data_IF_364177825481
#
_entry.id   IF_364177825481
#
_cell.length_a   1.000
_cell.length_b   1.000
_cell.length_c   1.000
_cell.angle_alpha   90.00
_cell.angle_beta   90.00
_cell.angle_gamma   90.00
#
_symmetry.space_group_name_H-M   'P 1'
#
loop_
_entity.id
_entity.type
_entity.pdbx_description
1 polymer ?
#
# COMPACT_ATOMS: atom_id res chain seq x y z
N UNK A 1 55.04 47.36 -22.44
CA UNK A 1 54.66 46.11 -22.26
C UNK A 1 55.08 45.64 -21.08
N UNK A 2 53.96 45.12 -20.50
CA UNK A 2 53.96 44.09 -19.45
C UNK A 2 55.86 43.48 -19.57
N UNK A 3 56.27 42.55 -18.36
CA UNK A 3 55.60 42.39 -17.13
C UNK A 3 56.89 42.38 -16.19
N UNK A 4 57.00 42.83 -14.87
CA UNK A 4 56.78 42.12 -13.92
C UNK A 4 58.09 41.15 -13.27
N UNK A 5 59.25 41.96 -12.58
CA UNK A 5 59.02 41.63 -11.17
C UNK A 5 59.82 40.31 -10.94
N UNK A 6 61.32 40.01 -10.13
CA UNK A 6 61.53 38.90 -8.95
C UNK A 6 60.93 39.41 -7.93
N UNK A 7 60.84 38.34 -7.40
CA UNK A 7 61.38 38.73 -5.65
C UNK A 7 60.67 36.65 -5.02
N UNK A 8 61.85 36.46 -4.63
CA UNK A 8 62.36 35.17 -3.97
C UNK A 8 60.95 34.51 -2.67
N UNK A 9 60.49 33.36 -2.61
CA UNK A 9 60.20 33.05 -1.68
C UNK A 9 60.74 31.73 -0.66
N UNK A 10 60.95 32.28 0.03
CA UNK A 10 62.01 30.73 1.50
C UNK A 10 61.02 29.95 1.42
N UNK A 11 61.60 28.74 1.54
CA UNK A 11 61.83 27.50 1.90
C UNK A 11 61.52 27.04 3.30
N UNK A 12 60.09 27.65 3.92
CA UNK A 12 59.57 27.25 4.55
C UNK A 12 58.94 25.67 5.42
N UNK A 13 59.72 24.33 5.25
CA UNK A 13 59.24 23.62 5.65
C UNK A 13 57.58 23.41 6.64
N UNK A 14 56.71 22.92 6.02
CA UNK A 14 55.59 22.31 6.80
C UNK A 14 55.76 20.69 6.50
N UNK A 15 56.03 20.08 7.73
CA UNK A 15 55.66 18.28 7.99
C UNK A 15 54.31 18.16 7.56
N UNK A 16 54.33 17.70 6.38
CA UNK A 16 53.05 16.75 6.66
C UNK A 16 52.93 15.25 7.59
N UNK A 17 52.25 14.84 7.67
CA UNK A 17 52.34 14.14 8.41
C UNK A 17 52.28 12.36 7.94
N UNK A 18 52.83 11.44 8.21
CA UNK A 18 53.16 10.40 7.65
C UNK A 18 52.50 9.58 7.23
N UNK A 19 50.65 9.87 7.17
CA UNK A 19 49.61 8.86 6.90
C UNK A 19 49.32 9.33 5.55
N UNK A 20 49.68 10.08 4.45
CA UNK A 20 49.12 10.27 3.36
C UNK A 20 50.03 9.07 2.32
N UNK A 21 50.97 9.01 2.51
CA UNK A 21 51.89 8.00 1.72
C UNK A 21 51.76 6.96 1.38
N UNK A 22 50.92 6.07 2.52
CA UNK A 22 50.31 4.57 2.69
C UNK A 22 49.37 4.65 1.80
N UNK A 23 48.77 5.42 1.08
CA UNK A 23 46.82 5.13 0.45
C UNK A 23 47.68 5.33 -1.40
N UNK A 24 48.93 6.15 -1.59
CA UNK A 24 48.73 6.29 -2.81
C UNK A 24 49.78 5.04 -3.36
N UNK A 25 50.60 4.06 -2.33
CA UNK A 25 51.33 2.79 -3.08
C UNK A 25 50.40 1.90 -3.24
N UNK A 26 49.38 2.00 -2.92
CA UNK A 26 48.55 0.45 -3.34
C UNK A 26 47.53 0.34 -4.27
N UNK A 27 47.68 1.48 -5.08
CA UNK A 27 46.67 1.93 -6.38
C UNK A 27 47.33 1.28 -7.53
N UNK A 28 48.90 1.05 -7.52
CA UNK A 28 49.91 1.06 -8.41
C UNK A 28 50.70 -0.42 -8.65
N UNK A 29 49.93 -1.42 -8.96
CA UNK A 29 50.90 -2.96 -9.63
C UNK A 29 49.73 -3.85 -9.82
N UNK A 30 49.01 -3.96 -10.78
CA UNK A 30 49.08 -4.83 -11.43
C UNK A 30 47.77 -5.11 -12.01
N UNK A 31 48.37 -4.58 -13.70
CA UNK A 31 47.46 -4.96 -14.99
C UNK A 31 48.37 -6.22 -15.37
N UNK A 32 47.94 -7.43 -16.34
CA UNK A 32 48.42 -8.40 -17.24
C UNK A 32 48.98 -9.25 -16.84
N UNK A 33 48.63 -10.32 -16.25
CA UNK A 33 48.62 -11.76 -17.11
C UNK A 33 47.18 -12.48 -16.55
N UNK A 34 46.37 -12.83 -17.94
CA UNK A 34 45.63 -13.94 -17.50
C UNK A 34 44.03 -13.67 -17.44
N UNK A 35 43.42 -13.52 -18.32
CA UNK A 35 42.11 -14.35 -19.20
C UNK A 35 42.00 -15.40 -18.42
N UNK A 36 41.90 -16.05 -17.15
CA UNK A 36 40.69 -16.88 -16.73
C UNK A 36 39.23 -16.50 -16.49
N UNK A 37 38.37 -16.74 -17.24
CA UNK A 37 37.18 -16.78 -17.02
C UNK A 37 36.66 -17.79 -16.01
N UNK A 38 36.50 -17.33 -14.83
CA UNK A 38 35.59 -17.24 -13.80
C UNK A 38 34.29 -17.10 -14.50
N UNK A 39 33.80 -16.98 -15.34
CA UNK A 39 32.43 -17.33 -15.65
C UNK A 39 31.91 -18.45 -14.67
N UNK A 40 32.27 -18.18 -13.17
CA UNK A 40 31.44 -19.24 -12.64
C UNK A 40 29.94 -19.18 -13.64
N UNK A 41 29.35 -19.96 -14.39
CA UNK A 41 27.72 -19.70 -14.33
C UNK A 41 27.10 -19.37 -13.06
N UNK A 42 26.27 -18.76 -12.42
CA UNK A 42 25.76 -18.63 -11.75
C UNK A 42 24.97 -19.63 -11.05
N UNK A 43 25.46 -20.31 -9.84
CA UNK A 43 24.94 -21.67 -9.55
C UNK A 43 23.41 -22.15 -10.10
N UNK A 44 23.04 -23.08 -10.78
CA UNK A 44 21.48 -23.70 -11.40
C UNK A 44 21.05 -23.84 -9.86
N UNK A 45 20.55 -22.90 -8.98
CA UNK A 45 19.13 -23.48 -8.16
C UNK A 45 19.51 -23.05 -6.63
N UNK A 46 20.34 -22.10 -6.37
CA UNK A 46 20.48 -21.92 -4.80
C UNK A 46 19.36 -20.99 -3.95
N UNK A 47 18.89 -21.15 -2.78
CA UNK A 47 17.79 -20.28 -2.41
C UNK A 47 18.43 -18.59 -2.34
N UNK A 48 17.39 -17.57 -2.03
CA UNK A 48 18.13 -16.57 -1.84
C UNK A 48 18.73 -16.36 -0.37
N UNK A 49 20.45 -15.31 -0.16
CA UNK A 49 21.11 -15.11 1.36
C UNK A 49 20.59 -13.87 1.42
N UNK A 50 20.17 -13.53 2.67
CA UNK A 50 20.56 -12.43 3.61
C UNK A 50 21.50 -12.17 4.16
N UNK A 51 22.26 -11.46 3.72
CA UNK A 51 23.69 -10.67 4.44
C UNK A 51 23.72 -9.68 5.81
N UNK A 52 22.59 -9.04 5.16
CA UNK A 52 22.62 -7.94 6.02
C UNK A 52 21.12 -7.55 6.63
N UNK A 53 20.51 -7.84 7.44
CA UNK A 53 19.52 -7.20 8.71
C UNK A 53 19.78 -6.42 9.69
N UNK A 54 19.23 -4.90 9.77
CA UNK A 54 19.70 -4.31 10.90
C UNK A 54 18.81 -3.20 10.57
N UNK A 55 18.24 -2.73 11.94
CA UNK A 55 17.57 -1.32 12.32
C UNK A 55 18.73 -0.12 12.86
N UNK A 56 18.92 1.03 12.50
CA UNK A 56 19.53 2.07 13.55
C UNK A 56 18.83 3.11 13.18
N UNK A 57 18.64 4.05 14.42
CA UNK A 57 19.15 2.77 15.94
C UNK A 57 17.66 1.93 15.95
N UNK A 58 18.53 1.20 17.00
CA UNK A 58 17.70 0.06 17.13
C UNK A 58 16.75 -0.13 18.53
N UNK A 59 16.95 1.46 19.08
CA UNK A 59 16.06 1.87 19.95
C UNK A 59 15.57 3.48 19.41
N UNK A 60 14.82 3.98 20.09
CA UNK A 60 14.10 5.23 19.22
C UNK A 60 13.05 5.58 20.61
N UNK A 61 12.68 7.00 20.67
CA UNK A 61 11.59 7.52 21.68
C UNK A 61 10.56 7.28 20.48
N UNK A 62 9.15 7.16 21.16
CA UNK A 62 7.91 7.42 20.19
C UNK A 62 7.57 8.15 19.31
N UNK A 63 7.39 8.27 17.94
CA UNK A 63 7.36 9.36 17.15
C UNK A 63 8.71 9.60 16.39
N UNK A 64 9.88 9.10 17.03
CA UNK A 64 11.00 9.00 16.30
C UNK A 64 10.86 7.80 14.89
N UNK A 65 11.77 7.88 13.72
CA UNK A 65 12.11 6.70 12.69
C UNK A 65 13.54 6.13 13.12
N UNK A 66 13.29 5.05 12.36
CA UNK A 66 14.78 4.11 12.60
C UNK A 66 14.70 3.57 11.28
N UNK A 67 16.18 3.49 10.90
CA UNK A 67 16.34 3.09 9.04
C UNK A 67 16.53 1.83 9.19
N UNK A 68 15.89 0.62 8.60
CA UNK A 68 16.04 -0.47 7.96
C UNK A 68 17.26 -0.41 6.89
N UNK A 69 18.46 -1.30 7.28
CA UNK A 69 19.36 -1.28 6.07
C UNK A 69 19.50 -2.92 5.91
N UNK A 70 19.20 -3.41 4.74
CA UNK A 70 19.45 -4.91 4.25
C UNK A 70 20.34 -5.05 2.87
N UNK A 71 20.95 -6.57 2.88
CA UNK A 71 21.34 -6.70 1.77
C UNK A 71 21.45 -8.10 1.30
N UNK A 72 21.08 -8.84 0.28
CA UNK A 72 20.56 -9.63 0.02
C UNK A 72 20.81 -10.23 -1.34
N UNK A 73 21.31 -11.20 -1.51
CA UNK A 73 21.66 -11.88 -3.39
C UNK A 73 20.80 -13.02 -3.30
N UNK A 74 20.78 -13.66 -4.63
CA UNK A 74 19.87 -14.16 -5.62
C UNK A 74 18.44 -13.94 -4.88
N UNK A 75 17.81 -12.98 -4.60
CA UNK A 75 16.56 -12.82 -4.37
C UNK A 75 16.03 -12.00 -5.78
N UNK A 76 15.09 -12.92 -5.96
CA UNK A 76 13.69 -11.83 -6.96
C UNK A 76 12.75 -11.41 -6.65
N UNK A 77 12.71 -11.40 -5.20
CA UNK A 77 11.69 -10.07 -4.37
C UNK A 77 12.09 -10.15 -2.76
N UNK A 78 11.93 -9.29 -2.11
CA UNK A 78 12.24 -8.95 -0.68
C UNK A 78 10.58 -8.50 0.05
N UNK A 79 10.54 -9.18 1.21
CA UNK A 79 9.28 -8.34 2.00
C UNK A 79 9.58 -8.16 3.28
N UNK A 80 9.23 -7.06 3.41
CA UNK A 80 9.48 -6.77 5.38
C UNK A 80 8.13 -7.01 5.59
N UNK A 81 7.79 -7.62 6.91
CA UNK A 81 6.54 -8.02 7.79
C UNK A 81 7.11 -7.52 9.08
N UNK A 82 6.27 -6.60 9.66
CA UNK A 82 5.19 -5.73 9.15
C UNK A 82 6.23 -4.93 8.71
N UNK A 83 5.19 -3.93 7.66
CA UNK A 83 3.49 -4.01 8.03
C UNK A 83 3.36 -5.05 6.45
N UNK A 84 3.90 -6.11 5.77
CA UNK A 84 3.84 -7.07 5.14
C UNK A 84 3.85 -6.15 3.37
N UNK A 85 5.37 -5.12 3.38
CA UNK A 85 5.78 -4.44 2.29
C UNK A 85 6.73 -4.86 1.31
N UNK A 86 6.76 -5.11 0.16
CA UNK A 86 7.77 -6.23 -0.74
C UNK A 86 8.72 -4.09 -0.83
N UNK A 87 10.17 -4.89 -1.14
CA UNK A 87 11.07 -4.01 -1.37
C UNK A 87 12.04 -3.52 -2.40
N UNK A 88 11.98 -2.85 -3.27
CA UNK A 88 13.23 -2.68 -4.37
C UNK A 88 13.98 -1.48 -4.12
N UNK A 89 15.03 -2.26 -4.87
CA UNK A 89 15.31 -2.70 -5.55
C UNK A 89 15.90 -4.16 -4.37
N UNK A 90 15.88 -5.47 -4.66
CA UNK A 90 15.86 -6.47 -4.15
C UNK A 90 17.25 -7.15 -3.64
N UNK A 91 18.33 -6.29 -4.09
CA UNK A 91 19.86 -6.79 -3.52
C UNK A 91 20.22 -5.72 -2.42
N UNK A 92 19.80 -4.71 -2.36
CA UNK A 92 19.55 -3.65 -1.17
C UNK A 92 19.37 -2.51 -1.05
N UNK A 93 19.14 -1.82 0.19
CA UNK A 93 18.18 -0.76 0.30
C UNK A 93 18.28 -0.32 1.80
N UNK A 94 17.61 0.76 1.87
CA UNK A 94 17.46 1.22 3.30
C UNK A 94 15.52 1.92 3.26
N UNK A 95 15.43 0.87 4.68
CA UNK A 95 13.48 1.80 4.28
C UNK A 95 13.40 2.09 6.18
N UNK A 96 12.94 3.48 5.65
CA UNK A 96 12.38 4.58 7.22
C UNK A 96 11.48 3.67 7.80
N UNK A 97 11.30 3.22 9.19
CA UNK A 97 10.10 2.96 9.90
C UNK A 97 10.18 4.11 10.90
N UNK A 98 8.82 3.86 11.20
CA UNK A 98 8.20 4.65 12.55
C UNK A 98 7.08 3.21 13.22
N UNK A 99 8.37 2.53 14.05
CA UNK A 99 7.17 1.74 14.86
C UNK A 99 6.27 2.73 15.91
N UNK A 100 5.07 2.42 16.40
CA UNK A 100 4.14 2.73 17.42
C UNK A 100 4.56 2.04 18.69
N UNK A 101 4.75 0.70 18.65
CA UNK A 101 5.65 -0.35 19.61
C UNK A 101 7.22 -1.27 19.43
N UNK A 102 7.49 -1.29 20.64
CA UNK A 102 8.38 -2.24 20.18
C UNK A 102 8.41 -3.20 18.90
N UNK A 103 9.08 -3.11 18.07
CA UNK A 103 8.21 -4.08 16.77
C UNK A 103 9.89 -5.37 16.44
N UNK A 104 9.21 -6.42 15.84
CA UNK A 104 10.27 -6.74 15.59
C UNK A 104 10.04 -7.05 14.18
N UNK A 105 10.74 -6.71 13.13
CA UNK A 105 10.60 -6.58 11.90
C UNK A 105 11.37 -7.87 11.52
N UNK A 106 10.69 -9.02 10.18
CA UNK A 106 11.21 -9.89 9.49
C UNK A 106 11.66 -9.48 8.46
N UNK A 107 12.55 -9.49 7.97
CA UNK A 107 13.07 -9.61 6.03
C UNK A 107 12.70 -10.90 5.34
N UNK A 108 11.80 -11.12 4.69
CA UNK A 108 11.69 -12.79 4.15
C UNK A 108 12.20 -12.22 2.47
N UNK A 109 13.24 -12.90 2.03
CA UNK A 109 13.59 -13.12 0.87
C UNK A 109 13.15 -14.31 -0.20
N UNK A 110 13.00 -14.19 -1.44
CA UNK A 110 12.32 -15.68 -2.41
C UNK A 110 13.20 -15.44 -3.65
N UNK A 111 13.46 -17.01 -3.90
CA UNK A 111 13.35 -16.82 -5.86
C UNK A 111 12.81 -18.23 -5.60
N UNK A 112 12.64 -18.36 -7.54
CA UNK A 112 12.34 -19.64 -7.74
C UNK A 112 13.08 -21.58 -7.06
N UNK A 113 13.78 -21.10 -5.85
CA UNK A 113 14.58 -22.50 -5.25
C UNK A 113 14.37 -22.41 -4.28
N UNK A 114 13.43 -21.39 -3.32
CA UNK A 114 13.72 -21.27 -2.45
C UNK A 114 13.69 -19.87 -1.23
N UNK A 115 13.58 -20.02 0.13
CA UNK A 115 13.54 -18.44 0.76
C UNK A 115 14.12 -18.81 1.81
N UNK A 116 14.60 -17.43 2.18
CA UNK A 116 15.64 -17.06 3.20
C UNK A 116 14.61 -15.89 4.07
N UNK A 117 15.12 -15.68 5.56
CA UNK A 117 14.84 -14.76 6.68
C UNK A 117 15.52 -14.77 7.82
N UNK A 118 15.33 -13.36 7.78
CA UNK A 118 16.11 -12.75 9.09
C UNK A 118 15.30 -11.50 9.71
N UNK A 119 15.73 -11.18 10.74
CA UNK A 119 14.84 -10.41 11.83
C UNK A 119 15.71 -9.61 12.54
N UNK A 120 15.14 -8.09 12.67
CA UNK A 120 15.60 -7.18 13.58
C UNK A 120 14.93 -6.67 14.95
N UNK A 121 14.72 -5.82 15.68
CA UNK A 121 14.46 -5.39 16.61
C UNK A 121 14.26 -3.87 16.67
N UNK A 122 13.44 -3.19 16.76
CA UNK A 122 13.19 -1.61 17.30
C UNK A 122 13.07 -1.64 18.46
N UNK A 123 13.47 -0.89 19.35
CA UNK A 123 12.90 -1.15 20.84
C UNK A 123 12.41 0.53 21.04
N UNK A 124 11.14 0.82 21.36
CA UNK A 124 10.60 2.03 21.45
C UNK A 124 10.51 2.36 23.35
N UNK A 125 11.45 3.07 23.29
CA UNK A 125 11.26 4.20 25.23
C UNK A 125 10.05 5.32 24.67
N UNK A 126 9.11 5.49 25.58
CA UNK A 126 8.17 6.67 25.74
C UNK A 126 6.72 5.33 25.91
N UNK A 127 6.03 6.49 25.87
CA UNK A 127 4.33 6.13 26.21
C UNK A 127 3.42 6.19 24.34
N UNK A 128 3.16 5.59 24.00
CA UNK A 128 2.38 4.83 22.60
C UNK A 128 1.00 4.93 22.58
N UNK A 129 0.04 4.64 21.56
CA UNK A 129 -1.40 4.33 21.58
C UNK A 129 -1.64 3.28 20.65
N UNK A 130 -1.96 2.36 21.38
CA UNK A 130 -2.31 0.83 20.57
C UNK A 130 -4.15 0.73 20.51
N UNK A 131 -4.82 0.60 19.18
CA UNK A 131 -6.14 0.31 19.28
C UNK A 131 -6.43 -1.37 19.84
N UNK A 132 -7.52 -1.13 20.64
CA UNK A 132 -7.54 -2.65 21.21
C UNK A 132 -8.46 -3.37 20.31
N UNK A 133 -9.39 -3.06 19.80
CA UNK A 133 -10.28 -3.41 18.91
C UNK A 133 -10.00 -3.23 17.67
N UNK A 134 -8.67 -3.66 16.79
CA UNK A 134 -8.00 -3.27 15.63
C UNK A 134 -7.97 -2.00 14.99
N UNK A 135 -7.53 -1.86 13.96
CA UNK A 135 -7.80 -0.59 13.34
C UNK A 135 -8.23 -0.34 11.99
N UNK A 136 -9.30 -1.28 11.61
CA UNK A 136 -10.09 -1.32 10.76
C UNK A 136 -11.59 -1.67 10.97
N UNK A 137 -12.26 -0.43 10.55
CA UNK A 137 -13.94 -0.61 11.27
C UNK A 137 -14.49 -0.28 9.88
N UNK A 138 -16.18 -1.45 9.72
CA UNK A 138 -16.65 -1.37 8.61
C UNK A 138 -18.07 -0.38 9.59
N UNK A 139 -18.90 -0.31 8.96
CA UNK A 139 -20.36 0.30 8.55
C UNK A 139 -20.99 0.63 7.38
N UNK A 140 -22.41 1.21 7.57
CA UNK A 140 -23.18 1.59 6.74
C UNK A 140 -23.84 3.47 6.37
N UNK A 141 -23.38 3.89 5.37
CA UNK A 141 -24.03 4.61 5.26
C UNK A 141 -25.31 5.03 5.20
N UNK A 142 -25.36 6.46 5.56
CA UNK A 142 -27.53 6.79 6.30
C UNK A 142 -27.66 5.55 7.02
N UNK A 143 -27.10 5.01 7.75
CA UNK A 143 -27.81 4.32 9.04
C UNK A 143 -27.49 5.20 9.82
N UNK A 144 -28.39 4.99 10.84
CA UNK A 144 -28.69 5.29 12.68
C UNK A 144 -27.73 4.72 13.27
N UNK A 145 -26.64 3.38 12.98
CA UNK A 145 -26.10 2.33 13.24
C UNK A 145 -24.64 3.21 13.69
N UNK A 146 -24.27 3.55 14.95
CA UNK A 146 -22.47 4.03 14.96
C UNK A 146 -22.19 2.79 14.64
N UNK A 147 -20.66 3.13 14.28
CA UNK A 147 -19.52 2.26 14.00
C UNK A 147 -19.30 1.52 15.56
N UNK A 148 -18.99 0.18 15.65
CA UNK A 148 -18.49 -0.10 17.19
C UNK A 148 -17.17 0.81 17.49
N UNK A 149 -17.75 1.32 18.43
CA UNK A 149 -16.42 2.29 19.56
C UNK A 149 -14.86 2.07 19.09
N UNK A 150 -14.68 2.96 18.59
CA UNK A 150 -13.28 2.80 18.70
C UNK A 150 -12.37 3.01 19.88
N UNK A 151 -11.19 1.71 19.88
CA UNK A 151 -10.64 1.76 21.51
C UNK A 151 -9.57 2.05 21.37
N UNK A 152 -8.72 2.85 22.41
CA UNK A 152 -7.19 3.36 22.30
C UNK A 152 -6.92 3.18 24.12
N UNK A 153 -5.83 2.55 24.03
CA UNK A 153 -4.99 2.36 25.21
C UNK A 153 -4.28 3.05 25.37
N UNK A 154 -2.66 3.13 26.32
CA UNK A 154 -1.32 3.68 26.31
C UNK A 154 -0.93 2.29 26.08
N UNK A 155 0.19 2.45 25.55
CA UNK A 155 0.97 1.36 25.42
C UNK A 155 2.35 1.47 24.89
N UNK A 156 3.65 0.98 24.85
CA UNK A 156 5.11 0.90 24.98
C UNK A 156 5.50 0.86 26.76
N UNK A 157 6.49 2.21 27.29
CA UNK A 157 6.52 2.30 28.75
C UNK A 157 5.39 3.02 29.19
N UNK A 158 4.46 2.01 29.75
CA UNK A 158 3.14 2.77 30.32
C UNK A 158 3.18 2.86 31.79
N UNK A 159 4.88 3.27 32.38
CA UNK A 159 5.11 3.83 33.77
C UNK A 159 5.19 5.02 33.48
N UNK A 160 5.14 5.46 32.46
CA UNK A 160 5.58 7.25 32.17
C UNK A 160 3.84 7.35 31.92
N UNK A 161 2.69 6.57 31.98
CA UNK A 161 1.11 7.39 32.03
C UNK A 161 1.07 8.43 33.39
N UNK A 162 1.01 9.65 33.07
CA UNK A 162 0.43 10.20 34.37
C UNK A 162 -0.80 10.09 34.74
N UNK A 163 -1.29 10.54 35.76
CA UNK A 163 -2.58 11.17 35.94
C UNK A 163 -2.98 11.96 35.03
N UNK A 164 -4.27 12.13 34.62
CA UNK A 164 -5.07 12.47 33.12
C UNK A 164 -4.31 12.77 32.38
N UNK A 165 -4.04 11.83 31.56
CA UNK A 165 -3.54 12.17 30.80
C UNK A 165 -4.68 11.34 29.69
N UNK A 166 -4.51 12.05 28.31
CA UNK A 166 -5.58 11.86 27.43
C UNK A 166 -5.15 11.35 25.99
N UNK A 167 -6.21 10.94 24.97
CA UNK A 167 -5.83 10.80 23.79
C UNK A 167 -6.77 11.98 22.94
N UNK A 168 -6.60 12.48 22.04
CA UNK A 168 -7.53 13.41 21.23
C UNK A 168 -7.38 12.87 20.10
N UNK A 169 -8.86 13.06 19.65
CA UNK A 169 -9.28 12.41 18.35
C UNK A 169 -9.51 13.10 17.00
N UNK A 170 -8.59 13.13 15.56
CA UNK A 170 -9.44 13.82 14.60
C UNK A 170 -9.30 13.20 13.51
N UNK A 171 -10.47 13.55 12.58
CA UNK A 171 -10.49 13.09 11.46
C UNK A 171 -9.29 13.61 10.22
N UNK A 172 -8.52 13.06 9.83
CA UNK A 172 -7.49 13.39 9.03
C UNK A 172 -7.40 13.43 7.66
N UNK A 173 -8.54 12.24 7.34
CA UNK A 173 -9.23 11.94 5.62
C UNK A 173 -10.53 11.49 5.69
N UNK A 174 -11.43 11.71 4.46
CA UNK A 174 -12.89 11.95 4.71
C UNK A 174 -13.86 12.79 5.19
N UNK A 175 -14.60 12.52 5.43
CA UNK A 175 -16.14 13.51 6.05
C UNK A 175 -16.80 12.87 7.47
N UNK A 176 -17.66 12.66 7.55
CA UNK A 176 -18.41 12.18 8.95
C UNK A 176 -18.26 12.80 10.02
N UNK A 177 -18.43 12.42 11.64
CA UNK A 177 -18.34 13.07 12.15
C UNK A 177 -17.67 11.79 13.70
N UNK A 178 -17.35 12.55 14.88
CA UNK A 178 -16.73 11.80 15.49
C UNK A 178 -18.06 12.07 16.97
N UNK A 179 -18.51 11.00 18.13
CA UNK A 179 -18.91 11.11 19.24
C UNK A 179 -18.59 11.89 20.21
N UNK A 180 -16.69 11.89 20.45
CA UNK A 180 -16.24 12.65 21.26
C UNK A 180 -14.55 12.73 20.43
N UNK A 181 -14.26 13.96 20.86
CA UNK A 181 -12.87 14.29 20.15
C UNK A 181 -11.64 13.95 21.02
N UNK A 182 -11.94 13.37 21.74
CA UNK A 182 -11.15 12.95 22.85
C UNK A 182 -11.61 11.71 24.27
N UNK A 183 -10.14 11.49 24.79
CA UNK A 183 -10.52 10.30 26.09
C UNK A 183 -9.74 10.01 26.82
N UNK A 184 -10.04 9.81 28.10
CA UNK A 184 -8.66 9.21 29.21
C UNK A 184 -8.46 7.65 29.31
N UNK A 185 -6.67 8.16 29.16
CA UNK A 185 -6.11 6.75 29.01
C UNK A 185 -4.87 6.33 30.38
N UNK A 186 -5.55 6.79 31.43
CA UNK A 186 -4.89 7.16 32.74
C UNK A 186 -5.25 5.79 33.31
N UNK A 187 -4.72 5.39 34.27
CA UNK A 187 -5.08 4.00 35.23
C UNK A 187 -5.55 2.51 34.21
N UNK A 188 -5.15 2.24 33.25
CA UNK A 188 -5.79 1.11 32.46
C UNK A 188 -6.99 1.37 31.83
N UNK A 189 -7.62 2.99 31.45
CA UNK A 189 -8.52 2.83 30.99
C UNK A 189 -8.28 2.87 29.80
N UNK A 190 -9.36 2.50 29.23
CA UNK A 190 -9.71 2.61 27.05
C UNK A 190 -9.95 4.01 26.81
N UNK A 191 -9.49 4.79 26.02
CA UNK A 191 -10.17 5.78 25.53
C UNK A 191 -10.76 5.39 24.35
N UNK A 192 -12.30 6.23 24.24
CA UNK A 192 -13.15 5.51 23.40
C UNK A 192 -14.12 6.79 22.77
N UNK A 193 -14.31 6.24 21.41
CA UNK A 193 -15.16 7.32 20.31
C UNK A 193 -15.77 6.29 19.94
N UNK A 194 -16.84 6.69 18.54
CA UNK A 194 -17.97 6.48 17.69
C UNK A 194 -17.73 7.37 16.62
N UNK A 195 -17.62 6.40 15.44
CA UNK A 195 -17.38 7.77 14.19
C UNK A 195 -19.19 7.21 13.46
N UNK A 196 -19.71 8.06 13.06
CA UNK A 196 -20.89 8.35 12.51
C UNK A 196 -20.62 8.51 10.87
N UNK A 197 -21.46 7.77 10.30
CA UNK A 197 -21.28 7.59 8.72
C UNK A 197 -22.48 8.93 8.29
N UNK A 198 -22.19 10.00 8.77
CA UNK A 198 -22.94 11.36 8.93
C UNK A 198 -22.42 12.11 7.49
N UNK A 199 -20.81 11.74 6.68
CA UNK A 199 -20.47 12.32 5.66
C UNK A 199 -20.98 11.95 4.27
N UNK A 200 -20.40 12.09 3.17
CA UNK A 200 -21.28 11.75 1.53
C UNK A 200 -20.15 10.28 1.02
N UNK A 201 -18.79 10.94 1.80
CA UNK A 201 -17.53 10.08 1.22
C UNK A 201 -17.66 8.40 1.49
N UNK A 202 -18.76 8.23 2.58
CA UNK A 202 -18.15 6.50 2.83
C UNK A 202 -16.93 6.23 4.01
N UNK A 203 -15.63 7.12 3.61
CA UNK A 203 -15.37 6.75 4.13
C UNK A 203 -14.28 8.03 5.64
N UNK A 204 -13.60 7.97 6.25
CA UNK A 204 -12.77 8.21 6.99
C UNK A 204 -11.46 7.69 7.65
N UNK A 205 -10.41 8.22 7.95
CA UNK A 205 -9.10 7.91 8.51
C UNK A 205 -9.07 8.85 9.52
N UNK A 206 -9.34 8.22 11.28
CA UNK A 206 -9.32 8.74 12.62
C UNK A 206 -8.09 8.46 12.70
N UNK A 207 -7.28 9.70 13.37
CA UNK A 207 -6.00 9.90 14.42
C UNK A 207 -6.64 9.87 15.58
N UNK A 208 -5.69 9.21 16.56
CA UNK A 208 -5.96 9.38 17.74
C UNK A 208 -4.23 9.57 17.98
N UNK A 209 -4.24 10.85 19.13
CA UNK A 209 -2.48 11.05 19.59
C UNK A 209 -2.87 11.48 21.14
N UNK A 210 -1.80 10.87 21.79
CA UNK A 210 -1.43 11.44 22.77
C UNK A 210 -0.17 12.72 23.04
N UNK A 211 -0.44 13.59 23.36
CA UNK A 211 0.21 14.92 23.00
C UNK A 211 1.31 14.97 23.39
N UNK A 212 2.39 15.46 22.30
CA UNK A 212 3.66 14.89 22.56
C UNK A 212 4.42 13.47 22.18
N UNK A 213 3.01 12.43 21.45
CA UNK A 213 3.73 11.37 21.25
C UNK A 213 3.28 10.76 20.00
N UNK A 214 3.12 9.55 19.43
CA UNK A 214 3.19 8.89 18.24
C UNK A 214 1.61 9.43 17.80
N UNK A 215 0.99 8.95 16.77
CA UNK A 215 -0.32 9.39 16.19
C UNK A 215 -0.72 7.49 15.72
N UNK A 216 -1.89 6.95 16.03
CA UNK A 216 -2.58 5.86 15.79
C UNK A 216 -3.29 6.01 14.76
N UNK A 217 -3.60 5.63 13.47
CA UNK A 217 -4.41 5.73 12.53
C UNK A 217 -5.02 4.45 12.34
N UNK A 218 -6.74 4.81 12.33
CA UNK A 218 -7.61 3.90 12.23
C UNK A 218 -8.59 4.18 10.81
N UNK A 219 -8.63 3.24 10.26
CA UNK A 219 -9.39 3.60 8.85
C UNK A 219 -10.56 2.91 9.12
N UNK A 220 -11.89 3.77 9.15
CA UNK A 220 -13.02 3.75 8.85
C UNK A 220 -13.76 3.79 7.46
N UNK A 221 -14.50 2.59 7.13
CA UNK A 221 -15.26 2.61 5.68
C UNK A 221 -16.81 2.23 5.93
N UNK A 222 -17.89 2.59 4.99
CA UNK A 222 -18.74 1.84 4.69
C UNK A 222 -19.06 1.22 3.66
N UNK A 223 -19.98 0.51 3.19
CA UNK A 223 -19.77 -0.08 2.35
C UNK A 223 -20.35 0.49 1.23
N UNK A 224 -19.18 1.18 0.18
CA UNK A 224 -19.66 1.81 -1.07
C UNK A 224 -19.17 1.74 -2.30
N UNK A 225 -19.19 1.40 -3.46
CA UNK A 225 -18.73 0.88 -4.94
C UNK A 225 -18.69 2.46 -5.03
N UNK A 226 -19.25 3.42 -4.84
CA UNK A 226 -18.72 5.17 -5.33
C UNK A 226 -19.79 5.72 -4.12
N UNK A 227 -19.85 6.57 -3.66
CA UNK A 227 -20.68 7.37 -2.90
C UNK A 227 -22.02 7.90 -3.51
N UNK A 228 -23.21 6.81 -3.32
CA UNK A 228 -24.66 6.96 -3.32
C UNK A 228 -25.30 5.81 -3.03
N UNK A 229 -26.80 6.72 -2.55
CA UNK A 229 -27.56 5.66 -1.89
C UNK A 229 -28.56 4.19 -2.28
N UNK A 230 -28.34 3.34 -1.96
CA UNK A 230 -29.09 2.62 -2.11
C UNK A 230 -28.53 0.94 -2.73
N UNK A 231 -27.83 0.61 -3.18
CA UNK A 231 -27.01 -0.52 -3.34
C UNK A 231 -26.06 -0.87 -2.98
N UNK A 232 -26.02 -1.53 -1.33
CA UNK A 232 -24.89 -1.86 -0.93
C UNK A 232 -24.10 -2.81 -1.57
N UNK A 233 -22.94 -2.76 -2.33
CA UNK A 233 -21.70 -3.37 -2.29
C UNK A 233 -20.61 -3.11 -1.49
N UNK A 234 -19.81 -3.86 -1.41
CA UNK A 234 -18.37 -3.76 -0.66
C UNK A 234 -17.29 -2.58 -1.33
N UNK A 235 -16.80 -1.87 -0.13
CA UNK A 235 -15.37 -1.34 -0.80
C UNK A 235 -14.94 -1.67 -1.00
N UNK A 236 -14.09 -1.11 -1.80
CA UNK A 236 -12.52 -1.19 -2.43
C UNK A 236 -12.06 0.02 -2.89
N UNK A 237 -11.35 1.18 -2.27
CA UNK A 237 -10.50 2.12 -2.98
C UNK A 237 -9.32 1.79 -3.73
N UNK A 238 -9.19 2.21 -5.08
CA UNK A 238 -8.47 1.94 -5.57
C UNK A 238 -7.26 2.85 -5.81
N UNK A 239 -7.23 3.70 -4.07
CA UNK A 239 -6.36 4.09 -3.39
C UNK A 239 -5.45 2.78 -2.51
N UNK A 240 -6.58 2.29 -2.48
CA UNK A 240 -6.02 0.96 -1.32
C UNK A 240 -5.14 -0.22 -1.73
N UNK A 241 -4.36 -0.57 -0.53
CA UNK A 241 -3.88 -1.91 -1.07
C UNK A 241 -4.16 -3.30 -1.00
N UNK A 242 -4.26 -3.90 -1.78
CA UNK A 242 -4.53 -5.62 -1.53
C UNK A 242 -4.96 -6.05 -0.13
N UNK A 243 -4.00 -5.31 0.93
CA UNK A 243 -3.75 -5.75 1.68
C UNK A 243 -4.88 -4.87 3.20
N UNK A 244 -5.46 -4.03 2.02
CA UNK A 244 -6.28 -2.90 2.90
C UNK A 244 -7.72 -3.51 2.81
N UNK A 245 -7.73 -4.35 1.58
CA UNK A 245 -9.08 -4.72 0.83
C UNK A 245 -8.91 -6.07 1.76
N UNK A 246 -8.09 -7.10 2.46
CA UNK A 246 -8.29 -8.31 2.77
C UNK A 246 -8.77 -7.76 4.40
N UNK A 247 -8.10 -6.82 4.61
CA UNK A 247 -8.29 -6.00 6.45
C UNK A 247 -9.76 -5.98 6.34
N UNK A 248 -10.33 -5.23 5.37
CA UNK A 248 -12.14 -4.90 5.55
C UNK A 248 -12.48 -6.63 5.11
N UNK A 249 -12.49 -7.08 4.16
CA UNK A 249 -13.15 -8.13 3.57
C UNK A 249 -12.98 -9.64 3.67
N UNK A 250 -11.74 -9.86 5.13
CA UNK A 250 -11.49 -10.88 5.12
C UNK A 250 -10.99 -11.79 3.77
N UNK A 251 -10.56 -13.30 3.80
CA UNK A 251 -9.67 -13.49 2.95
C UNK A 251 -11.00 -13.97 1.65
N UNK A 252 -9.92 -13.53 0.26
CA UNK A 252 -11.34 -14.15 -0.96
C UNK A 252 -11.57 -15.77 -0.75
N UNK A 253 -12.48 -15.72 -1.67
CA UNK A 253 -13.37 -16.95 -1.63
C UNK A 253 -12.20 -18.00 -2.18
N UNK A 254 -11.58 -17.66 -3.53
CA UNK A 254 -10.54 -18.09 -4.64
C UNK A 254 -9.62 -16.80 -5.16
N UNK A 255 -8.42 -17.59 -5.61
CA UNK A 255 -6.95 -16.55 -6.30
C UNK A 255 -6.95 -17.17 -7.88
N UNK A 256 -7.53 -15.95 -8.72
CA UNK A 256 -7.27 -16.67 -10.01
C UNK A 256 -6.17 -16.33 -10.36
N UNK A 257 -5.07 -16.84 -11.33
CA UNK A 257 -3.68 -16.76 -12.26
C UNK A 257 -4.12 -17.12 -13.30
N UNK A 258 -4.55 -16.19 -14.56
CA UNK A 258 -4.79 -16.38 -15.57
C UNK A 258 -3.43 -16.39 -16.73
N UNK A 259 -3.19 -17.69 -16.77
CA UNK A 259 -1.96 -18.26 -18.00
C UNK A 259 -1.84 -17.04 -18.75
N UNK A 260 -2.46 -16.25 -19.32
CA UNK A 260 -2.73 -15.37 -20.55
C UNK A 260 -2.15 -13.87 -20.08
N UNK A 261 -2.35 -13.93 -18.69
CA UNK A 261 -1.78 -12.53 -17.74
C UNK A 261 -1.29 -12.35 -16.62
N UNK A 262 0.43 -13.17 -16.89
CA UNK A 262 0.59 -13.73 -15.50
C UNK A 262 1.29 -12.89 -14.45
N UNK A 263 1.36 -11.65 -14.89
CA UNK A 263 1.29 -10.35 -14.26
C UNK A 263 0.34 -10.07 -13.39
N UNK A 264 -0.99 -10.28 -13.32
CA UNK A 264 -1.97 -10.18 -12.89
C UNK A 264 -2.53 -11.36 -12.01
N UNK A 265 -3.16 -10.80 -10.71
CA UNK A 265 -3.99 -11.91 -9.94
C UNK A 265 -5.30 -11.33 -9.78
N UNK A 266 -6.43 -12.17 -9.24
CA UNK A 266 -7.83 -12.22 -9.31
C UNK A 266 -8.03 -12.49 -8.21
N UNK A 267 -8.44 -11.56 -6.90
CA UNK A 267 -8.93 -12.13 -5.64
C UNK A 267 -10.60 -11.96 -5.97
N UNK A 268 -10.78 -13.50 -5.79
CA UNK A 268 -12.17 -13.42 -6.06
C UNK A 268 -13.34 -13.28 -4.62
N UNK A 269 -13.89 -12.22 -4.87
CA UNK A 269 -15.05 -12.27 -3.26
C UNK A 269 -16.66 -12.30 -4.22
N UNK A 270 -16.45 -12.91 -5.39
CA UNK A 270 -18.09 -13.23 -5.79
C UNK A 270 -18.99 -13.56 -5.18
N UNK A 271 -19.07 -14.49 -4.39
CA UNK A 271 -19.79 -15.22 -3.30
C UNK A 271 -20.35 -14.60 -2.15
N UNK A 272 -19.03 -13.68 -1.93
CA UNK A 272 -19.01 -12.53 -0.33
C UNK A 272 -19.81 -11.36 -0.52
N UNK A 273 -19.58 -10.76 -1.43
CA UNK A 273 -19.36 -9.50 -1.64
C UNK A 273 -19.89 -9.17 -3.29
N UNK A 274 -19.61 -10.34 -3.92
CA UNK A 274 -20.09 -9.54 -5.66
C UNK A 274 -18.85 -9.06 -6.52
N UNK A 275 -17.84 -8.86 -6.12
CA UNK A 275 -16.96 -8.36 -6.41
C UNK A 275 -15.52 -9.28 -7.02
N UNK A 276 -15.04 -8.59 -7.90
CA UNK A 276 -12.86 -9.44 -7.75
C UNK A 276 -12.20 -8.05 -7.88
N UNK A 277 -11.23 -8.35 -7.42
CA UNK A 277 -10.14 -7.19 -7.31
C UNK A 277 -8.84 -7.93 -8.22
N UNK A 278 -8.53 -7.46 -9.17
CA UNK A 278 -7.55 -7.15 -9.79
C UNK A 278 -6.11 -6.67 -9.36
N UNK A 279 -5.11 -7.37 -9.00
CA UNK A 279 -3.80 -6.47 -8.59
C UNK A 279 -2.79 -7.13 -9.35
N UNK A 280 -2.02 -6.18 -9.72
CA UNK A 280 -0.50 -6.49 -10.57
C UNK A 280 0.82 -6.92 -9.43
N UNK A 281 0.75 -8.31 -9.61
CA UNK A 281 1.55 -9.04 -8.52
C UNK A 281 2.94 -9.02 -9.56
N UNK A 282 3.95 -8.23 -9.23
CA UNK A 282 5.12 -8.06 -9.71
C UNK A 282 6.05 -8.96 -9.00
N UNK A 283 5.84 -9.97 -8.08
CA UNK A 283 6.71 -10.72 -7.23
C UNK A 283 6.61 -12.20 -7.18
N UNK A 284 6.01 -12.38 -8.16
CA UNK A 284 6.16 -13.83 -8.83
C UNK A 284 5.02 -14.94 -7.90
N UNK A 285 4.55 -16.07 -8.87
CA UNK A 285 3.22 -16.19 -8.47
C UNK A 285 2.78 -17.28 -7.16
N UNK A 286 3.56 -17.33 -6.00
CA UNK A 286 3.56 -17.61 -5.04
C UNK A 286 2.99 -17.07 -3.79
N UNK A 287 3.06 -16.12 -3.82
CA UNK A 287 2.33 -15.22 -2.16
C UNK A 287 1.83 -13.90 -2.54
N UNK A 288 0.50 -13.92 -3.24
CA UNK A 288 -0.72 -13.25 -3.17
C UNK A 288 -1.53 -12.62 -1.87
N UNK A 289 -1.00 -13.79 -0.72
CA UNK A 289 -1.67 -13.89 0.32
C UNK A 289 -1.53 -12.72 0.94
N UNK A 290 -0.38 -12.42 1.21
CA UNK A 290 0.00 -10.78 1.93
C UNK A 290 0.42 -10.04 1.21
N UNK A 291 0.27 -9.24 0.28
CA UNK A 291 0.68 -8.30 -0.61
C UNK A 291 0.05 -6.41 -0.44
N UNK A 292 0.98 -5.60 -0.42
CA UNK A 292 0.56 -4.03 0.17
C UNK A 292 0.43 -3.23 -1.42
N UNK A 293 0.21 -4.26 -2.57
CA UNK A 293 -0.08 -3.82 -4.16
C UNK A 293 -0.93 -2.90 -3.97
N UNK A 294 -0.89 -2.18 -4.73
CA UNK A 294 -2.03 -0.98 -5.08
C UNK A 294 -3.13 -2.07 -5.76
N UNK A 295 -4.08 -1.86 -5.59
CA UNK A 295 -5.19 -2.45 -6.64
C UNK A 295 -5.46 -1.63 -7.44
N UNK A 296 -5.11 -2.57 -8.71
CA UNK A 296 -5.41 -1.88 -10.00
C UNK A 296 -6.71 -2.03 -10.78
N UNK A 297 -7.55 -2.48 -10.74
CA UNK A 297 -8.72 -3.04 -11.01
C UNK A 297 -9.50 -3.33 -10.01
N UNK A 298 -10.72 -3.56 -10.42
CA UNK A 298 -12.18 -4.12 -9.44
C UNK A 298 -13.12 -4.19 -10.71
N UNK A 299 -13.38 -5.21 -10.75
CA UNK A 299 -14.55 -6.12 -11.59
C UNK A 299 -15.29 -6.23 -10.27
N UNK A 300 -16.95 -6.05 -10.53
CA UNK A 300 -18.14 -6.24 -9.73
C UNK A 300 -18.43 -6.96 -10.77
N UNK A 301 -19.56 -8.23 -9.68
CA UNK A 301 -20.22 -9.39 -10.80
C UNK A 301 -21.50 -9.36 -10.25
N UNK A 302 -21.63 -8.74 -9.36
CA UNK A 302 -22.85 -8.70 -8.84
C UNK A 302 -24.25 -7.52 -9.62
N UNK A 303 -25.61 -7.55 -9.24
CA UNK A 303 -26.10 -7.12 -10.05
C UNK A 303 -26.91 -6.18 -8.63
N UNK A 304 -26.52 -4.87 -8.63
CA UNK A 304 -26.46 -3.44 -7.42
C UNK A 304 -27.35 -2.37 -7.79
N UNK A 305 -28.74 -2.65 -7.57
CA UNK A 305 -29.40 -1.43 -7.85
C UNK A 305 -29.64 -0.34 -7.12
N UNK A 306 -29.50 0.75 -7.34
CA UNK A 306 -29.78 2.21 -6.44
C UNK A 306 -29.45 3.24 -7.01
N UNK A 307 -29.51 4.28 -7.46
CA UNK A 307 -29.78 5.55 -7.73
C UNK A 307 -28.63 6.28 -9.22
N UNK A 308 -29.27 6.83 -9.30
CA UNK A 308 -29.43 8.46 -10.96
C UNK A 308 -28.07 8.98 -10.71
N UNK A 309 -27.63 9.50 -9.76
CA UNK A 309 -26.13 10.29 -9.52
C UNK A 309 -24.89 9.78 -9.80
N UNK A 310 -23.52 10.75 -9.81
CA UNK A 310 -22.29 10.44 -10.64
C UNK A 310 -21.45 9.46 -9.73
N UNK A 311 -21.95 9.99 -8.41
CA UNK A 311 -21.43 9.00 -6.75
C UNK A 311 -21.95 7.61 -6.63
N UNK A 312 -23.25 7.91 -7.70
CA UNK A 312 -24.21 5.94 -6.99
C UNK A 312 -24.85 5.74 -8.20
N UNK A 313 -23.75 5.57 -9.16
CA UNK A 313 -24.35 4.75 -10.42
C UNK A 313 -24.22 3.29 -10.39
N UNK A 314 -24.75 2.59 -9.46
CA UNK A 314 -24.21 0.91 -9.48
C UNK A 314 -24.50 -0.01 -10.67
N UNK A 315 -23.76 -1.10 -10.48
CA UNK A 315 -23.99 -2.27 -11.56
C UNK A 315 -25.64 -2.82 -11.81
N UNK A 316 -25.95 -2.85 -13.05
CA UNK A 316 -27.15 -3.54 -13.64
C UNK A 316 -27.95 -1.50 -13.79
N UNK A 317 -27.54 -1.06 -13.84
CA UNK A 317 -28.04 0.49 -13.98
C UNK A 317 -28.17 1.09 -15.64
N UNK A 318 -29.02 1.34 -16.04
CA UNK A 318 -29.53 1.42 -17.11
C UNK A 318 -28.16 2.16 -17.84
N UNK A 319 -27.55 2.28 -19.38
CA UNK A 319 -26.88 2.88 -19.64
C UNK A 319 -27.18 4.01 -19.98
N UNK A 320 -28.65 4.41 -19.89
CA UNK A 320 -29.23 5.91 -19.84
C UNK A 320 -28.76 6.71 -18.72
N UNK A 321 -28.60 6.34 -17.63
CA UNK A 321 -28.51 7.07 -16.42
C UNK A 321 -27.03 7.26 -16.45
N UNK A 322 -26.05 6.20 -16.85
CA UNK A 322 -24.75 6.37 -16.63
C UNK A 322 -24.67 7.40 -17.90
N UNK A 323 -25.02 7.55 -19.36
CA UNK A 323 -24.52 9.10 -19.48
C UNK A 323 -25.23 10.29 -19.06
N UNK A 324 -26.51 9.81 -18.17
CA UNK A 324 -27.02 11.08 -17.61
C UNK A 324 -26.31 11.81 -16.46
N UNK A 325 -25.43 10.79 -16.16
CA UNK A 325 -24.33 10.91 -14.58
C UNK A 325 -23.10 11.17 -15.25
N UNK A 326 -22.56 10.52 -15.97
CA UNK A 326 -21.34 11.02 -16.85
C UNK A 326 -21.01 11.87 -18.25
N UNK A 327 -22.57 12.11 -18.62
CA UNK A 327 -22.50 12.50 -20.17
C UNK A 327 -22.36 11.64 -20.83
N UNK A 328 -21.03 12.51 -22.37
CA UNK A 328 -20.99 11.64 -23.10
C UNK A 328 -19.43 11.15 -23.12
N UNK A 329 -18.94 9.61 -23.65
CA UNK A 329 -18.26 9.85 -23.41
C UNK A 329 -17.22 9.72 -24.77
N UNK A 330 -16.21 9.37 -23.97
CA UNK A 330 -14.83 9.85 -24.58
C UNK A 330 -14.50 8.48 -25.98
N UNK A 331 -15.00 7.10 -25.67
CA UNK A 331 -15.24 6.45 -26.79
C UNK A 331 -16.34 5.68 -26.44
N UNK A 332 -17.24 5.46 -27.51
CA UNK A 332 -18.29 4.36 -27.62
C UNK A 332 -18.45 3.29 -28.11
N UNK A 333 -18.10 2.08 -28.55
CA UNK A 333 -17.93 1.20 -29.51
C UNK A 333 -18.63 0.01 -29.08
N UNK A 334 -19.25 -0.94 -29.83
CA UNK A 334 -19.36 -2.40 -30.04
C UNK A 334 -17.97 -3.31 -30.22
N UNK A 335 -18.56 -4.12 -29.05
CA UNK A 335 -17.32 -4.98 -28.78
C UNK A 335 -17.73 -6.44 -29.04
N UNK A 336 -18.33 -7.14 -29.86
CA UNK A 336 -18.86 -7.91 -29.94
C UNK A 336 -19.95 -8.61 -30.11
N UNK A 337 -21.13 -8.57 -28.92
CA UNK A 337 -22.41 -8.67 -28.47
C UNK A 337 -22.44 -7.32 -27.24
N UNK A 338 -21.00 -6.87 -26.67
CA UNK A 338 -20.94 -5.59 -25.23
C UNK A 338 -21.02 -4.26 -26.41
N UNK A 339 -21.18 -3.48 -25.99
CA UNK A 339 -21.42 -2.06 -25.61
C UNK A 339 -20.23 -1.94 -25.04
N UNK A 340 -19.04 -0.75 -25.27
CA UNK A 340 -17.98 -0.54 -24.75
C UNK A 340 -17.92 1.05 -24.48
N UNK A 341 -17.82 2.01 -22.89
CA UNK A 341 -18.17 3.14 -23.22
C UNK A 341 -17.30 3.41 -22.24
N UNK A 342 -16.14 4.58 -23.02
CA UNK A 342 -14.93 4.86 -21.97
C UNK A 342 -15.12 6.58 -21.47
N UNK A 343 -14.40 6.60 -20.23
CA UNK A 343 -15.01 8.53 -19.63
C UNK A 343 -13.48 8.09 -18.99
N UNK A 344 -12.56 9.07 -19.85
CA UNK A 344 -11.04 9.45 -19.92
C UNK A 344 -10.57 10.09 -18.45
N UNK A 345 -11.71 11.42 -18.41
CA UNK A 345 -11.35 12.24 -17.42
C UNK A 345 -11.67 11.76 -15.91
N UNK A 346 -12.36 10.38 -16.15
CA UNK A 346 -13.36 9.81 -15.20
C UNK A 346 -12.48 8.75 -14.44
N UNK A 347 -11.74 7.73 -15.32
CA UNK A 347 -10.69 7.01 -15.37
C UNK A 347 -11.58 5.72 -15.28
N UNK A 348 -12.93 6.04 -15.89
CA UNK A 348 -13.99 4.72 -16.10
C UNK A 348 -13.93 3.80 -17.43
N UNK A 349 -13.99 2.64 -17.71
CA UNK A 349 -14.47 2.04 -18.45
C UNK A 349 -16.08 1.15 -18.06
N UNK A 350 -16.67 1.21 -19.31
CA UNK A 350 -18.10 0.49 -18.60
C UNK A 350 -18.26 -0.38 -19.87
N UNK A 351 -18.65 -1.92 -19.64
CA UNK A 351 -19.20 -2.61 -20.51
C UNK A 351 -20.76 -3.47 -20.62
N UNK A 352 -21.83 -3.25 -21.21
CA UNK A 352 -23.01 -4.02 -21.24
C UNK A 352 -23.16 -4.68 -22.05
N UNK A 353 -23.48 -6.10 -22.14
CA UNK A 353 -24.38 -6.97 -22.66
C UNK A 353 -25.06 -6.95 -24.12
N UNK A 354 -26.04 -5.28 -23.87
CA UNK A 354 -26.99 -5.28 -25.19
C UNK A 354 -27.20 -4.05 -25.71
N UNK A 355 -28.00 -4.00 -26.54
CA UNK A 355 -28.44 -2.69 -26.78
C UNK A 355 -29.76 -1.92 -26.14
N UNK A 356 -29.90 -2.42 -25.39
CA UNK A 356 -31.24 -1.87 -23.83
C UNK A 356 -30.57 -2.91 -22.67
N UNK A 357 -31.03 -1.86 -21.67
CA UNK A 357 -31.46 -1.85 -20.43
C UNK A 357 -31.12 -2.95 -19.44
N UNK A 358 -29.92 -3.73 -19.84
CA UNK A 358 -29.37 -4.27 -18.43
C UNK A 358 -27.95 -4.71 -18.75
N UNK A 359 -27.66 -4.89 -17.36
CA UNK A 359 -25.89 -4.91 -17.17
C UNK A 359 -24.56 -4.84 -17.70
N UNK A 360 -24.64 -3.29 -16.51
CA UNK A 360 -22.76 -2.93 -16.80
C UNK A 360 -22.19 -3.48 -16.06
N UNK A 361 -21.09 -4.03 -16.44
CA UNK A 361 -20.11 -4.30 -16.09
C UNK A 361 -19.17 -3.25 -15.87
N UNK A 362 -19.07 -2.59 -14.57
CA UNK A 362 -18.14 -0.89 -14.45
C UNK A 362 -16.75 -2.08 -14.08
N UNK A 363 -15.79 -1.39 -14.91
CA UNK A 363 -14.64 -1.39 -14.46
C UNK A 363 -13.76 -0.14 -14.38
N UNK A 364 -13.23 -0.02 -12.90
CA UNK A 364 -12.45 1.46 -12.52
C UNK A 364 -10.99 0.73 -12.63
N UNK A 365 -10.42 1.79 -13.61
CA UNK A 365 -8.98 1.13 -14.07
C UNK A 365 -8.21 2.65 -13.26
N UNK A 366 -7.05 2.31 -12.41
CA UNK A 366 -6.06 2.89 -11.45
C UNK A 366 -5.75 4.07 -12.97
N UNK A 367 -5.28 5.24 -12.55
CA UNK A 367 -4.61 6.69 -13.41
C UNK A 367 -3.42 5.87 -13.96
N UNK A 368 -2.72 5.32 -14.77
CA UNK A 368 -1.40 5.10 -15.02
C UNK A 368 -1.43 5.78 -16.44
N UNK A 369 -0.76 7.03 -16.25
CA UNK A 369 -0.37 7.72 -17.52
C UNK A 369 0.11 6.88 -18.35
N UNK A 370 -0.17 6.19 -19.24
CA UNK A 370 0.69 6.14 -20.40
C UNK A 370 -0.59 5.83 -21.62
N UNK A 371 0.11 7.33 -21.89
CA UNK A 371 0.06 7.82 -23.17
C UNK A 371 0.25 6.86 -24.42
N UNK A 372 -0.42 7.15 -25.59
CA UNK A 372 -0.46 6.55 -26.83
C UNK A 372 -0.99 5.07 -26.87
N UNK A 373 -1.92 5.07 -27.35
CA UNK A 373 -2.57 4.14 -28.79
C UNK A 373 -1.93 3.03 -28.74
N UNK A 374 -2.19 1.84 -27.76
CA UNK A 374 -2.26 0.85 -27.99
C UNK A 374 -3.48 -0.15 -27.68
N UNK A 375 -3.80 -0.51 -28.98
CA UNK A 375 -5.21 -2.14 -28.75
C UNK A 375 -5.36 -2.64 -27.17
N UNK A 376 -6.57 -2.34 -27.03
CA UNK A 376 -7.34 -3.00 -25.94
C UNK A 376 -6.28 -4.30 -25.67
N UNK A 377 -6.02 -4.74 -24.18
CA UNK A 377 -5.67 -6.14 -23.73
C UNK A 377 -7.02 -7.14 -24.30
N UNK A 378 -6.73 -8.43 -24.94
CA UNK A 378 -7.58 -9.04 -25.34
C UNK A 378 -7.96 -9.95 -23.88
N UNK A 379 -8.57 -8.97 -23.27
CA UNK A 379 -9.42 -9.70 -21.86
C UNK A 379 -10.26 -10.79 -22.51
N UNK A 380 -10.47 -12.08 -22.39
CA UNK A 380 -11.46 -13.06 -22.54
C UNK A 380 -12.62 -12.70 -21.50
N UNK A 381 -13.61 -12.26 -21.93
CA UNK A 381 -14.74 -12.52 -21.34
C UNK A 381 -14.53 -13.77 -19.82
N UNK A 382 -14.76 -13.64 -18.76
CA UNK A 382 -15.65 -14.14 -17.85
C UNK A 382 -16.93 -13.65 -18.08
N UNK A 383 -17.92 -14.82 -18.74
CA UNK A 383 -19.04 -14.95 -18.72
C UNK A 383 -19.08 -15.36 -17.52
N UNK A 384 -20.16 -14.37 -16.62
CA UNK A 384 -20.42 -15.63 -15.46
C UNK A 384 -22.03 -16.08 -16.32
N UNK A 385 -21.46 -17.41 -16.30
CA UNK A 385 -22.24 -18.23 -16.85
C UNK A 385 -23.38 -18.51 -15.33
N UNK A 386 -24.89 -17.87 -15.69
CA UNK A 386 -25.78 -18.12 -15.36
C UNK A 386 -25.89 -19.81 -15.45
#
# INVERSE_FOLDING_TARGET
MRHCREKDYDLTRRAYPLTLIFIAVLILASIMAGCNGDDNPVDPGQPPVISVFVAAPSTITVGESSVITYKVSRADSVRLVPPETSLVPTDSGQTPVTPAFTTTYSLVAYNKYGKDSASTIVSLTGIGLEAVNGLYYKGEMNSSVQTPLLQFRAAGDTSLVTPNTWASFSIIEGDGTLTSDSGLIDDGQIAQTAYDFSGSLGHAVVRAIISGTDTLDVQVRANTIIPGTNGQAQYVLLSDTYADVKHFNGDPYRVDYPPQDPDNSYAVYEDTEGLVVAVEDTELPWDLIQDNEPVDVILITGVLAGCETADGIGIGSPILDVRTVFGVPYVESLMGDAYFLRYLDEGLDFYTDTTGDSLVVELHLRKTAKTSEAAPPRYQYISADR
#
